data_IF_380733412699
#
_entry.id   IF_380733412699
#
_cell.length_a   1.000
_cell.length_b   1.000
_cell.length_c   1.000
_cell.angle_alpha   90.00
_cell.angle_beta   90.00
_cell.angle_gamma   90.00
#
_symmetry.space_group_name_H-M   'P 1'
#
loop_
_entity.id
_entity.type
_entity.pdbx_description
1 polymer ?
#
# COMPACT_ATOMS: atom_id res chain seq x y z
N UNK A 1 -25.78 -70.39 9.80
CA UNK A 1 -24.61 -69.70 10.98
C UNK A 1 -22.95 -69.41 10.28
N UNK A 2 -22.57 -68.26 9.49
CA UNK A 2 -21.50 -68.15 8.82
C UNK A 2 -21.28 -66.93 9.45
N UNK A 3 -20.53 -66.03 10.52
CA UNK A 3 -20.30 -64.96 10.66
C UNK A 3 -18.67 -63.88 9.97
N UNK A 4 -19.50 -63.15 9.14
CA UNK A 4 -18.11 -62.98 8.11
C UNK A 4 -17.49 -61.55 8.85
N UNK A 5 -16.64 -61.81 9.99
CA UNK A 5 -15.81 -60.27 10.27
C UNK A 5 -15.02 -59.76 9.35
N UNK A 6 -15.42 -58.36 8.75
CA UNK A 6 -14.17 -57.78 8.37
C UNK A 6 -13.77 -56.89 8.72
N UNK A 7 -12.12 -57.20 9.33
CA UNK A 7 -11.60 -56.21 10.03
C UNK A 7 -11.19 -55.11 8.77
N UNK A 8 -11.70 -54.01 8.97
CA UNK A 8 -11.32 -52.84 7.75
C UNK A 8 -10.17 -52.03 8.93
N UNK A 9 -8.97 -52.61 7.88
CA UNK A 9 -7.75 -51.63 8.51
C UNK A 9 -7.65 -50.42 8.08
N UNK A 10 -8.09 -49.43 9.13
CA UNK A 10 -8.09 -48.03 8.66
C UNK A 10 -6.61 -47.93 8.96
N UNK A 11 -5.82 -47.42 7.67
CA UNK A 11 -4.17 -46.52 7.72
C UNK A 11 -4.82 -45.47 7.90
N UNK A 12 -4.26 -44.63 8.79
CA UNK A 12 -4.17 -43.79 9.54
C UNK A 12 -3.11 -42.83 8.62
N UNK A 13 -3.07 -42.62 7.65
CA UNK A 13 -2.44 -41.46 6.69
C UNK A 13 -2.57 -40.58 7.79
N UNK A 14 -1.26 -39.96 8.41
CA UNK A 14 -0.74 -38.92 8.84
C UNK A 14 -0.89 -37.79 7.87
N UNK A 15 -1.97 -36.72 8.10
CA UNK A 15 -2.41 -35.55 6.89
C UNK A 15 -1.23 -34.42 6.40
N UNK A 16 -0.61 -34.95 4.82
CA UNK A 16 -0.35 -33.69 4.35
C UNK A 16 -1.16 -32.68 3.90
N UNK A 17 -0.37 -31.74 4.08
CA UNK A 17 -1.72 -30.62 3.91
C UNK A 17 -1.75 -30.59 2.12
N UNK A 18 -2.80 -31.23 1.54
CA UNK A 18 -2.55 -30.90 0.26
C UNK A 18 -2.94 -29.57 -0.57
N UNK A 19 -2.39 -29.84 -1.37
CA UNK A 19 -2.50 -28.16 -2.08
C UNK A 19 -4.22 -28.09 -3.03
N UNK A 20 -4.35 -26.89 -3.55
CA UNK A 20 -5.24 -26.59 -4.25
C UNK A 20 -4.79 -27.21 -5.74
N UNK A 21 -6.10 -27.79 -5.67
CA UNK A 21 -5.91 -28.08 -7.61
C UNK A 21 -6.54 -26.80 -8.37
N UNK A 22 -5.56 -26.49 -8.90
CA UNK A 22 -5.90 -25.03 -10.29
C UNK A 22 -6.60 -25.51 -11.36
N UNK A 23 -7.48 -24.63 -11.74
CA UNK A 23 -8.22 -25.17 -12.86
C UNK A 23 -7.48 -24.33 -13.96
N UNK A 24 -7.41 -24.66 -15.13
CA UNK A 24 -7.11 -24.27 -16.42
C UNK A 24 -7.53 -24.28 -17.74
N UNK A 25 -8.16 -23.34 -18.35
CA UNK A 25 -8.71 -23.17 -19.60
C UNK A 25 -8.29 -22.61 -20.58
N UNK A 26 -9.04 -22.43 -21.81
CA UNK A 26 -8.63 -21.51 -22.82
C UNK A 26 -10.05 -21.02 -23.29
N UNK A 27 -10.49 -19.92 -23.60
CA UNK A 27 -11.49 -19.18 -23.64
C UNK A 27 -11.05 -18.08 -25.17
N UNK A 28 -12.43 -18.42 -26.31
CA UNK A 28 -11.94 -17.43 -27.51
C UNK A 28 -12.10 -16.05 -26.95
N UNK A 29 -11.44 -15.74 -28.15
CA UNK A 29 -10.62 -16.37 -29.41
C UNK A 29 -9.48 -17.18 -29.02
N UNK A 30 -8.41 -16.99 -28.09
CA UNK A 30 -7.47 -17.79 -27.67
C UNK A 30 -6.56 -16.95 -26.09
N UNK A 31 -7.60 -16.95 -25.14
CA UNK A 31 -6.98 -16.81 -24.02
C UNK A 31 -7.24 -17.81 -23.29
N UNK A 32 -5.96 -17.86 -22.37
CA UNK A 32 -5.41 -18.84 -21.37
C UNK A 32 -5.83 -18.51 -19.77
N UNK A 33 -6.68 -18.89 -19.39
CA UNK A 33 -7.19 -18.33 -17.84
C UNK A 33 -6.63 -19.78 -17.10
N UNK A 34 -5.86 -19.22 -16.03
CA UNK A 34 -6.01 -20.04 -15.07
C UNK A 34 -6.11 -19.61 -13.77
N UNK A 35 -6.83 -20.64 -12.79
CA UNK A 35 -7.48 -19.74 -11.39
C UNK A 35 -7.33 -21.57 -10.54
N UNK A 36 -6.92 -20.70 -9.07
CA UNK A 36 -6.47 -21.68 -8.34
C UNK A 36 -7.14 -21.43 -6.77
N UNK A 37 -8.37 -22.07 -6.24
CA UNK A 37 -8.87 -22.07 -4.81
C UNK A 37 -7.29 -21.28 -3.58
N UNK A 38 -8.13 -20.32 -3.17
CA UNK A 38 -7.56 -19.82 -1.90
C UNK A 38 -7.12 -20.65 -0.88
N UNK A 39 -6.00 -21.05 -0.16
CA UNK A 39 -5.88 -21.64 0.88
C UNK A 39 -4.89 -21.05 1.95
N UNK A 40 -4.87 -21.42 3.16
CA UNK A 40 -4.36 -20.41 4.10
C UNK A 40 -2.68 -20.78 4.30
N UNK A 41 -1.45 -19.83 4.06
CA UNK A 41 -0.23 -20.26 3.73
C UNK A 41 0.24 -20.17 2.26
N UNK A 42 -0.83 -20.18 1.44
CA UNK A 42 -0.27 -19.87 0.00
C UNK A 42 0.07 -18.15 -0.08
N UNK A 43 1.24 -18.06 -0.57
CA UNK A 43 2.18 -16.59 -0.45
C UNK A 43 2.42 -16.59 -1.82
N UNK A 44 2.80 -17.53 -2.71
CA UNK A 44 2.62 -17.53 -4.20
C UNK A 44 2.10 -18.42 -4.94
N UNK A 45 1.52 -18.18 -6.47
CA UNK A 45 1.22 -19.49 -7.27
C UNK A 45 1.72 -18.93 -8.81
N UNK A 46 2.70 -19.88 -9.29
CA UNK A 46 3.18 -19.49 -10.63
C UNK A 46 2.51 -20.75 -11.44
N UNK A 47 2.58 -20.43 -12.82
CA UNK A 47 1.80 -21.53 -13.82
C UNK A 47 3.08 -21.42 -14.86
N UNK A 48 3.52 -22.58 -14.70
CA UNK A 48 4.67 -22.92 -16.12
C UNK A 48 3.66 -23.48 -17.18
N UNK A 49 4.00 -23.57 -18.55
CA UNK A 49 3.51 -24.37 -19.48
C UNK A 49 3.99 -24.02 -20.84
N UNK A 50 4.27 -24.90 -21.98
CA UNK A 50 4.54 -25.12 -23.16
C UNK A 50 3.29 -25.79 -24.04
N UNK A 51 3.28 -25.34 -25.31
CA UNK A 51 2.49 -26.14 -26.09
C UNK A 51 3.18 -27.14 -27.42
N UNK A 52 2.89 -28.71 -26.79
CA UNK A 52 3.48 -29.25 -27.83
C UNK A 52 4.54 -29.70 -27.46
N UNK A 53 4.41 -29.99 -26.51
CA UNK A 53 6.15 -30.41 -25.72
C UNK A 53 6.09 -30.33 -24.82
N UNK A 54 6.43 -31.33 -23.93
CA UNK A 54 6.47 -31.89 -22.76
C UNK A 54 7.68 -30.84 -21.51
N UNK A 55 7.00 -30.30 -20.36
CA UNK A 55 8.39 -29.67 -19.18
C UNK A 55 9.18 -30.57 -18.67
N UNK A 56 10.59 -30.33 -18.70
CA UNK A 56 11.81 -31.12 -18.26
C UNK A 56 11.47 -30.31 -16.56
N UNK A 57 12.28 -31.01 -15.74
CA UNK A 57 11.97 -31.27 -14.39
C UNK A 57 12.46 -30.25 -13.73
N UNK A 58 12.89 -29.02 -14.61
CA UNK A 58 13.54 -27.45 -13.74
C UNK A 58 13.21 -26.40 -15.16
N UNK A 59 12.18 -27.19 -16.15
CA UNK A 59 11.86 -25.82 -17.02
C UNK A 59 10.44 -25.13 -17.09
N UNK A 60 10.95 -23.96 -17.06
CA UNK A 60 10.05 -23.05 -17.22
C UNK A 60 8.33 -22.61 -18.07
N UNK A 61 9.09 -23.41 -19.13
CA UNK A 61 8.27 -23.62 -19.95
C UNK A 61 8.68 -22.05 -20.96
N UNK A 62 7.93 -22.13 -22.04
CA UNK A 62 7.60 -21.04 -22.70
C UNK A 62 6.39 -19.91 -22.34
N UNK A 63 5.51 -20.38 -21.35
CA UNK A 63 4.18 -19.70 -20.93
C UNK A 63 4.58 -19.58 -19.19
N UNK A 64 5.38 -18.65 -18.55
CA UNK A 64 5.63 -18.33 -16.81
C UNK A 64 5.02 -17.12 -16.85
N UNK A 65 3.60 -17.70 -15.74
CA UNK A 65 2.94 -16.43 -15.33
C UNK A 65 2.91 -16.34 -13.79
N UNK A 66 2.61 -15.40 -12.95
CA UNK A 66 2.11 -15.22 -11.32
C UNK A 66 0.65 -15.05 -11.61
N UNK A 67 -0.07 -15.78 -10.48
CA UNK A 67 -1.36 -15.74 -10.85
C UNK A 67 -1.31 -14.09 -10.14
N UNK A 68 -2.31 -13.86 -9.73
CA UNK A 68 -2.71 -12.80 -8.91
C UNK A 68 -3.99 -12.88 -7.80
N UNK A 69 -4.00 -12.72 -6.73
CA UNK A 69 -4.96 -13.03 -5.69
C UNK A 69 -6.29 -11.95 -6.14
N UNK A 70 -7.65 -12.59 -6.32
CA UNK A 70 -8.91 -11.56 -6.30
C UNK A 70 -9.43 -11.91 -5.20
N UNK A 71 -10.40 -10.23 -4.58
CA UNK A 71 -11.83 -10.28 -3.76
C UNK A 71 -11.96 -11.36 -3.34
N UNK A 72 -12.17 -12.34 -4.53
CA UNK A 72 -13.41 -13.72 -4.31
C UNK A 72 -12.51 -15.14 -3.76
N UNK A 73 -11.53 -15.03 -3.08
CA UNK A 73 -10.90 -16.52 -2.80
C UNK A 73 -9.99 -16.69 -3.75
N UNK A 74 -9.68 -16.53 -4.60
CA UNK A 74 -8.73 -16.90 -6.15
C UNK A 74 -8.01 -16.40 -6.51
N UNK A 75 -6.57 -17.43 -6.51
CA UNK A 75 -5.98 -16.72 -7.51
C UNK A 75 -5.98 -16.57 -8.82
N UNK A 76 -5.77 -15.39 -9.41
CA UNK A 76 -6.28 -15.95 -11.39
C UNK A 76 -5.01 -15.02 -12.11
N UNK A 77 -5.00 -15.88 -13.17
CA UNK A 77 -3.85 -15.70 -14.19
C UNK A 77 -4.69 -15.36 -15.57
N UNK A 78 -4.85 -14.28 -16.17
CA UNK A 78 -5.44 -14.51 -17.61
C UNK A 78 -4.55 -14.27 -19.04
N UNK A 79 -4.02 -14.98 -19.69
CA UNK A 79 -3.16 -14.71 -21.24
C UNK A 79 -3.84 -14.30 -22.07
N UNK A 80 -4.27 -12.85 -22.52
CA UNK A 80 -4.35 -13.42 -24.21
C UNK A 80 -3.23 -13.26 -25.52
N UNK A 81 -2.17 -13.06 -24.99
CA UNK A 81 -0.72 -13.74 -26.00
C UNK A 81 -0.53 -14.73 -25.83
N UNK A 82 -1.18 -15.99 -24.99
CA UNK A 82 -0.90 -17.44 -25.68
C UNK A 82 -2.03 -17.87 -26.37
N UNK A 83 -1.35 -17.63 -28.07
CA UNK A 83 -2.38 -18.21 -28.78
C UNK A 83 -2.28 -19.63 -29.07
N UNK A 84 -3.24 -20.15 -28.45
CA UNK A 84 -3.41 -22.27 -28.68
C UNK A 84 -4.80 -21.75 -29.44
N UNK A 85 -4.38 -23.33 -30.49
CA UNK A 85 -5.04 -23.86 -31.43
C UNK A 85 -5.78 -24.72 -31.09
N UNK A 86 -6.78 -25.22 -31.90
CA UNK A 86 -7.51 -26.78 -32.01
C UNK A 86 -6.59 -27.55 -32.10
N UNK A 87 -6.55 -28.27 -31.59
CA UNK A 87 -5.44 -29.29 -31.83
C UNK A 87 -4.03 -29.31 -30.69
N UNK A 88 -4.26 -28.28 -30.33
CA UNK A 88 -3.05 -28.57 -29.55
C UNK A 88 -2.91 -28.92 -28.36
N UNK A 89 -1.82 -29.72 -27.89
CA UNK A 89 -1.71 -29.97 -25.83
C UNK A 89 -0.77 -28.72 -25.14
N UNK A 90 -1.29 -28.31 -24.41
CA UNK A 90 -0.64 -27.55 -23.20
C UNK A 90 -0.33 -28.63 -22.27
N UNK A 91 1.33 -28.72 -22.21
CA UNK A 91 1.64 -28.76 -20.63
C UNK A 91 2.42 -28.60 -19.84
N UNK A 92 1.49 -28.38 -18.30
CA UNK A 92 1.56 -27.52 -17.43
C UNK A 92 1.79 -27.95 -15.97
N UNK A 93 2.57 -26.83 -15.83
CA UNK A 93 2.30 -26.88 -13.74
C UNK A 93 2.10 -25.94 -13.05
N UNK A 94 2.08 -26.17 -11.79
CA UNK A 94 1.75 -24.78 -10.83
C UNK A 94 2.97 -24.75 -9.71
N UNK A 95 3.76 -24.23 -9.27
CA UNK A 95 4.36 -23.34 -8.26
C UNK A 95 3.92 -22.79 -6.96
N UNK A 96 3.99 -23.26 -5.83
CA UNK A 96 3.47 -22.72 -4.82
C UNK A 96 4.55 -22.55 -3.60
N UNK A 97 4.67 -21.45 -3.36
CA UNK A 97 5.22 -20.91 -2.28
C UNK A 97 4.76 -20.56 -0.92
N UNK A 98 4.73 -21.58 -0.25
CA UNK A 98 3.59 -22.23 1.30
C UNK A 98 4.51 -21.86 2.28
N UNK A 99 4.05 -20.80 3.34
CA UNK A 99 4.54 -20.97 4.67
C UNK A 99 3.70 -21.92 5.83
N UNK A 100 4.02 -22.72 5.96
CA UNK A 100 3.58 -23.87 7.41
C UNK A 100 3.36 -23.14 8.57
N UNK A 101 3.83 -22.01 8.97
CA UNK A 101 3.82 -21.33 10.24
C UNK A 101 5.34 -21.37 10.98
N UNK A 102 6.45 -22.04 10.03
CA UNK A 102 7.52 -22.27 10.24
C UNK A 102 8.78 -21.72 9.14
N UNK A 103 8.47 -21.96 8.17
CA UNK A 103 9.03 -21.91 6.65
C UNK A 103 8.21 -21.73 5.35
N UNK A 104 9.39 -21.19 4.78
CA UNK A 104 8.22 -21.19 3.42
C UNK A 104 8.66 -22.49 2.44
N UNK A 105 7.72 -23.30 2.24
CA UNK A 105 8.15 -24.18 1.54
C UNK A 105 7.51 -23.77 -0.23
N UNK A 106 8.63 -23.87 -0.69
CA UNK A 106 8.23 -24.27 -2.30
C UNK A 106 8.13 -25.77 -2.58
N UNK A 107 6.86 -26.05 -3.69
CA UNK A 107 6.52 -27.29 -3.63
C UNK A 107 5.65 -27.06 -4.88
N UNK A 108 5.94 -28.01 -6.11
CA UNK A 108 5.61 -27.78 -7.21
C UNK A 108 4.82 -29.16 -7.53
N UNK A 109 3.48 -28.83 -7.84
CA UNK A 109 2.44 -29.75 -8.68
C UNK A 109 3.04 -30.89 -10.35
N UNK A 110 2.76 -32.19 -9.70
CA UNK A 110 2.60 -32.78 -10.98
C UNK A 110 2.70 -32.30 -12.06
N UNK A 111 3.15 -32.25 -13.35
CA UNK A 111 3.07 -32.27 -14.68
C UNK A 111 1.81 -32.81 -15.05
N UNK A 112 1.17 -31.74 -15.64
CA UNK A 112 -0.80 -32.01 -16.30
C UNK A 112 -0.81 -31.63 -17.67
N UNK A 113 -1.50 -32.47 -18.11
CA UNK A 113 -1.47 -31.98 -19.81
C UNK A 113 -2.76 -31.58 -20.17
N UNK A 114 -3.35 -30.57 -20.97
CA UNK A 114 -4.87 -30.25 -21.63
C UNK A 114 -4.96 -30.20 -22.97
N UNK A 115 -5.40 -31.15 -23.76
CA UNK A 115 -5.69 -31.01 -25.16
C UNK A 115 -7.05 -30.00 -25.46
N UNK A 116 -6.62 -29.00 -26.09
CA UNK A 116 -7.27 -28.52 -26.70
C UNK A 116 -8.34 -28.57 -27.61
N UNK A 117 -9.40 -29.16 -27.83
CA UNK A 117 -10.59 -29.56 -28.98
C UNK A 117 -11.78 -28.75 -28.87
N UNK A 118 -11.76 -28.80 -30.09
CA UNK A 118 -12.68 -27.41 -30.64
C UNK A 118 -14.10 -28.31 -30.91
N UNK A 119 -14.90 -28.00 -31.11
CA UNK A 119 -15.78 -26.09 -30.83
C UNK A 119 -15.83 -25.80 -29.76
N UNK A 120 -16.31 -24.40 -29.45
CA UNK A 120 -16.46 -23.54 -28.60
C UNK A 120 -17.44 -23.97 -27.97
N UNK A 121 -17.67 -24.07 -26.89
CA UNK A 121 -19.10 -24.18 -26.10
C UNK A 121 -19.76 -23.18 -26.31
N UNK A 122 -20.74 -23.48 -27.21
CA UNK A 122 -22.02 -22.81 -27.41
C UNK A 122 -22.77 -22.83 -25.84
N UNK A 123 -23.06 -21.63 -25.36
CA UNK A 123 -23.88 -21.54 -24.37
C UNK A 123 -24.93 -21.87 -24.44
N UNK A 124 -25.53 -22.41 -23.31
CA UNK A 124 -27.09 -23.12 -23.48
C UNK A 124 -28.28 -21.72 -24.12
N UNK A 125 -28.99 -21.93 -24.48
CA UNK A 125 -29.77 -21.13 -24.81
C UNK A 125 -31.21 -21.09 -24.24
N UNK A 126 -30.66 -20.27 -22.75
CA UNK A 126 -31.33 -19.83 -21.83
C UNK A 126 -32.04 -18.48 -22.24
N UNK A 127 -32.77 -18.16 -22.38
CA UNK A 127 -33.82 -16.49 -22.55
C UNK A 127 -32.55 -15.74 -23.08
N UNK A 128 -31.94 -15.08 -23.80
CA UNK A 128 -31.07 -13.42 -24.01
C UNK A 128 -30.45 -13.53 -22.59
N UNK A 129 -29.15 -13.81 -22.38
CA UNK A 129 -28.59 -13.44 -21.40
C UNK A 129 -27.93 -11.97 -21.59
N UNK A 130 -28.28 -10.96 -20.79
CA UNK A 130 -27.58 -9.94 -21.29
C UNK A 130 -25.99 -9.49 -21.00
N UNK A 131 -25.15 -9.83 -21.60
CA UNK A 131 -23.70 -9.79 -21.90
C UNK A 131 -23.63 -8.37 -21.00
N UNK A 132 -23.66 -8.55 -19.62
CA UNK A 132 -23.69 -7.91 -18.64
C UNK A 132 -21.61 -8.06 -18.71
N UNK A 133 -21.29 -7.81 -19.33
CA UNK A 133 -20.03 -7.64 -19.45
C UNK A 133 -19.82 -7.00 -17.95
N UNK A 134 -19.34 -7.49 -16.41
CA UNK A 134 -19.60 -6.99 -15.01
C UNK A 134 -19.07 -5.52 -15.36
N UNK A 135 -19.99 -4.75 -15.73
CA UNK A 135 -19.82 -3.53 -16.25
C UNK A 135 -19.55 -2.18 -15.01
N UNK A 136 -18.39 -1.74 -14.55
CA UNK A 136 -17.74 -0.83 -14.40
C UNK A 136 -18.82 -0.40 -13.35
N UNK A 137 -18.93 -0.80 -12.75
CA UNK A 137 -19.88 0.20 -11.05
C UNK A 137 -18.97 1.21 -10.34
N UNK A 138 -18.76 2.40 -11.08
CA UNK A 138 -17.85 2.99 -11.25
C UNK A 138 -18.51 3.34 -9.67
N UNK A 139 -16.92 3.98 -8.87
CA UNK A 139 -17.39 4.07 -6.98
C UNK A 139 -17.03 5.90 -7.04
N UNK A 140 -17.59 6.54 -6.31
CA UNK A 140 -16.59 7.62 -5.92
C UNK A 140 -15.18 8.16 -6.27
N UNK A 141 -14.68 6.76 -5.70
CA UNK A 141 -13.11 6.65 -6.22
C UNK A 141 -12.72 7.39 -7.64
N UNK A 142 -11.38 8.19 -6.97
CA UNK A 142 -11.03 9.37 -8.67
C UNK A 142 -9.15 8.45 -8.30
N UNK A 143 -9.12 8.15 -9.34
CA UNK A 143 -7.61 7.78 -9.54
C UNK A 143 -6.64 8.57 -10.51
N UNK A 144 -5.31 9.52 -10.33
CA UNK A 144 -5.30 10.49 -11.07
C UNK A 144 -6.20 10.72 -12.07
N UNK A 145 -7.30 11.27 -11.40
CA UNK A 145 -8.24 12.28 -12.28
C UNK A 145 -9.40 11.11 -12.90
N UNK A 146 -8.93 10.66 -12.98
CA UNK A 146 -10.44 8.99 -13.45
C UNK A 146 -10.78 8.29 -12.72
N UNK A 147 -11.92 7.79 -12.79
CA UNK A 147 -12.94 6.88 -11.88
C UNK A 147 -12.65 5.49 -11.85
N UNK A 148 -12.72 4.94 -11.14
CA UNK A 148 -12.56 3.69 -10.74
C UNK A 148 -13.55 3.20 -10.27
N UNK A 149 -13.34 1.48 -10.55
CA UNK A 149 -14.46 0.73 -10.50
C UNK A 149 -14.71 0.14 -8.93
N UNK A 150 -15.38 -0.22 -8.44
CA UNK A 150 -15.68 -1.03 -7.39
C UNK A 150 -15.42 -2.16 -7.41
N UNK A 151 -14.52 -2.16 -6.08
CA UNK A 151 -13.57 -4.19 -5.68
C UNK A 151 -12.29 -3.98 -6.65
N UNK A 152 -11.92 -2.53 -6.88
CA UNK A 152 -10.38 -2.77 -7.82
C UNK A 152 -9.51 -2.02 -7.06
N UNK A 153 -7.97 -2.89 -6.57
CA UNK A 153 -7.24 -2.61 -6.21
C UNK A 153 -6.59 -1.40 -7.01
N UNK A 154 -6.53 -0.47 -6.53
CA UNK A 154 -6.06 1.27 -7.28
C UNK A 154 -4.29 1.40 -7.15
N UNK A 155 -3.56 1.11 -5.91
CA UNK A 155 -2.26 0.47 -5.73
C UNK A 155 -1.75 -0.59 -4.70
N UNK A 156 -0.98 -0.79 -4.89
CA UNK A 156 -0.36 -2.33 -4.05
C UNK A 156 1.31 -2.05 -4.08
N UNK A 157 1.68 -1.95 -2.79
CA UNK A 157 3.66 -1.96 -2.88
C UNK A 157 3.90 -3.20 -1.80
N UNK A 158 4.35 -4.04 -2.32
CA UNK A 158 5.31 -4.97 -0.82
C UNK A 158 6.64 -4.87 -0.83
N UNK A 159 7.44 -3.59 -1.68
CA UNK A 159 8.55 -3.26 -1.19
C UNK A 159 9.52 -4.20 -1.35
N UNK A 160 9.51 -4.67 -2.10
CA UNK A 160 10.94 -5.74 -3.03
C UNK A 160 11.98 -4.53 -3.64
N UNK A 161 11.21 -3.61 -4.05
CA UNK A 161 12.46 -2.49 -4.22
C UNK A 161 11.59 -1.32 -4.28
N UNK A 162 12.51 -0.25 -4.32
CA UNK A 162 11.53 1.25 -4.41
C UNK A 162 11.99 2.21 -5.28
N UNK A 163 10.38 1.42 -6.44
CA UNK A 163 10.31 1.75 -7.82
C UNK A 163 10.32 2.82 -7.77
N UNK A 164 11.26 4.10 -8.69
CA UNK A 164 11.10 5.07 -9.05
C UNK A 164 9.55 5.31 -9.84
N UNK A 165 9.07 3.98 -10.54
CA UNK A 165 7.56 4.66 -11.52
C UNK A 165 6.60 4.75 -10.48
N UNK A 166 6.56 4.43 -8.79
CA UNK A 166 5.96 4.24 -8.15
C UNK A 166 5.95 5.48 -7.34
N UNK A 167 7.30 5.20 -6.62
CA UNK A 167 7.88 5.93 -5.03
C UNK A 167 8.87 7.46 -6.51
N UNK A 168 8.34 9.02 -5.58
CA UNK A 168 9.84 9.87 -5.57
C UNK A 168 10.50 9.82 -4.23
N UNK A 169 11.69 9.53 -3.90
CA UNK A 169 12.70 9.91 -2.72
C UNK A 169 12.58 11.56 -3.03
N UNK A 170 11.84 11.96 -1.38
CA UNK A 170 12.74 13.69 -1.15
C UNK A 170 13.92 13.52 -0.66
N UNK A 171 14.21 14.92 -1.36
CA UNK A 171 15.77 14.81 -0.93
C UNK A 171 15.79 16.64 -0.70
N UNK A 172 15.44 17.09 0.33
CA UNK A 172 15.43 18.34 0.87
C UNK A 172 15.41 18.69 2.19
N UNK A 173 15.76 19.63 3.05
CA UNK A 173 15.54 20.41 3.91
C UNK A 173 13.56 20.31 4.40
N UNK A 174 13.43 19.68 5.88
CA UNK A 174 11.81 19.80 5.95
C UNK A 174 11.94 21.39 6.99
N UNK A 175 10.65 22.06 5.78
CA UNK A 175 10.26 23.05 6.33
C UNK A 175 8.73 23.54 6.77
N UNK A 176 8.14 24.24 6.87
CA UNK A 176 6.76 24.54 7.19
C UNK A 176 5.67 23.53 6.45
N UNK A 177 4.48 22.99 7.06
CA UNK A 177 4.23 23.99 8.36
C UNK A 177 4.45 23.28 9.92
N UNK A 178 5.52 22.10 10.18
CA UNK A 178 6.28 21.35 11.13
C UNK A 178 7.60 21.30 11.56
N UNK A 179 8.13 22.30 10.70
CA UNK A 179 9.72 22.55 10.38
C UNK A 179 10.13 21.21 11.34
N UNK A 180 10.64 20.10 11.24
CA UNK A 180 10.72 18.82 11.44
C UNK A 180 12.16 18.77 11.56
N UNK A 181 12.70 19.72 11.63
CA UNK A 181 14.27 19.57 12.00
C UNK A 181 15.13 18.51 11.18
N UNK A 182 15.04 18.23 10.28
CA UNK A 182 15.24 16.94 9.61
C UNK A 182 15.80 17.26 8.20
N UNK A 183 17.08 16.93 7.56
CA UNK A 183 16.95 16.94 6.00
C UNK A 183 16.69 15.37 5.40
N UNK A 184 15.75 15.52 4.20
CA UNK A 184 15.18 13.82 3.93
C UNK A 184 15.93 13.53 3.02
N UNK A 185 16.35 12.54 2.73
CA UNK A 185 18.06 11.99 1.70
C UNK A 185 17.93 11.11 1.24
N UNK A 186 18.30 10.34 0.02
CA UNK A 186 18.02 9.33 -0.44
C UNK A 186 19.16 8.29 -0.28
N UNK A 187 19.59 8.42 1.00
CA UNK A 187 20.63 7.96 1.37
C UNK A 187 21.03 6.26 1.69
N UNK A 188 21.59 5.17 0.97
CA UNK A 188 21.53 4.12 1.18
C UNK A 188 21.17 3.60 3.02
N UNK A 189 22.11 4.43 3.81
CA UNK A 189 22.37 4.19 5.06
C UNK A 189 20.50 4.44 6.07
N UNK A 190 19.87 5.59 4.82
CA UNK A 190 18.50 6.46 5.80
C UNK A 190 17.24 5.30 5.36
N UNK A 191 17.51 5.06 3.75
CA UNK A 191 16.18 4.25 2.84
C UNK A 191 16.58 2.85 2.19
N UNK A 192 16.22 1.94 2.71
CA UNK A 192 16.28 0.35 1.80
C UNK A 192 15.99 -0.11 2.50
N UNK A 193 16.13 -1.59 2.02
CA UNK A 193 14.58 -2.34 1.48
C UNK A 193 15.49 -3.84 2.53
N UNK A 194 15.06 -4.44 3.16
CA UNK A 194 15.62 -5.11 4.14
C UNK A 194 14.65 -6.61 4.33
N UNK A 195 14.42 -7.66 4.08
CA UNK A 195 14.11 -8.83 4.34
C UNK A 195 12.51 -8.32 3.97
N UNK A 196 12.37 -8.34 2.43
CA UNK A 196 11.11 -7.37 1.77
C UNK A 196 10.36 -6.81 2.43
N UNK A 197 11.07 -5.70 2.96
CA UNK A 197 10.75 -4.56 4.21
C UNK A 197 11.51 -3.28 3.58
N UNK A 198 10.66 -2.09 3.74
CA UNK A 198 11.27 -0.95 3.67
C UNK A 198 11.79 -0.35 4.77
N UNK A 199 13.01 0.02 5.15
CA UNK A 199 13.06 0.47 6.72
C UNK A 199 13.56 2.45 5.90
N UNK A 200 13.19 3.02 7.31
CA UNK A 200 13.72 4.40 6.98
C UNK A 200 13.91 4.25 8.55
N UNK A 201 15.37 5.01 8.45
CA UNK A 201 16.68 4.90 9.32
C UNK A 201 17.27 6.17 9.69
N UNK A 202 16.71 6.92 10.62
CA UNK A 202 17.11 8.47 11.07
C UNK A 202 18.70 8.02 11.48
N UNK A 203 20.01 8.80 10.78
CA UNK A 203 21.48 9.08 11.12
C UNK A 203 21.51 10.55 11.35
N UNK A 204 22.91 10.28 12.60
CA UNK A 204 23.15 11.53 12.46
C UNK A 204 23.94 12.30 11.41
N UNK A 205 23.73 13.72 10.85
CA UNK A 205 24.73 14.32 10.05
C UNK A 205 26.13 14.07 10.17
N UNK A 206 26.49 14.37 11.34
CA UNK A 206 27.88 14.48 11.66
C UNK A 206 28.64 13.53 11.61
N UNK A 207 27.91 11.95 11.54
CA UNK A 207 28.17 10.53 11.38
C UNK A 207 28.72 10.51 9.99
N UNK A 208 28.31 11.30 8.63
CA UNK A 208 28.92 11.42 7.49
C UNK A 208 29.00 12.47 6.99
N UNK A 209 28.93 13.96 7.47
CA UNK A 209 29.85 14.61 6.98
C UNK A 209 30.77 15.19 7.62
N UNK A 210 31.01 14.45 8.52
CA UNK A 210 32.41 14.59 9.85
C UNK A 210 31.76 15.64 11.00
N UNK A 211 33.03 15.30 12.04
CA UNK A 211 32.58 15.54 13.29
C UNK A 211 32.07 16.79 13.41
N UNK A 212 31.48 17.27 14.45
CA UNK A 212 30.57 18.77 14.49
C UNK A 212 30.26 19.76 12.75
N UNK A 213 30.09 18.86 11.61
CA UNK A 213 29.39 19.50 10.81
C UNK A 213 28.29 20.44 10.84
N UNK A 214 27.28 19.79 11.50
CA UNK A 214 26.23 20.00 12.32
C UNK A 214 26.20 21.77 12.73
N UNK A 215 27.73 22.36 13.12
CA UNK A 215 27.82 23.08 13.52
C UNK A 215 28.84 24.46 12.73
N UNK A 216 29.62 23.62 12.04
CA UNK A 216 30.73 24.05 11.52
C UNK A 216 30.47 24.65 9.62
N UNK A 217 29.57 23.91 9.28
CA UNK A 217 29.11 24.24 8.06
C UNK A 217 28.49 25.08 7.96
N UNK A 218 28.77 26.05 6.74
CA UNK A 218 28.42 27.49 6.53
C UNK A 218 27.55 27.79 5.49
N UNK A 219 27.62 26.51 4.58
CA UNK A 219 26.36 26.20 3.60
C UNK A 219 26.56 25.52 3.08
N UNK A 220 25.69 24.53 3.02
CA UNK A 220 24.53 23.02 2.70
C UNK A 220 24.05 23.43 1.65
N UNK A 221 24.69 22.68 0.17
CA UNK A 221 23.65 23.12 -0.99
C UNK A 221 23.04 21.77 -1.45
N UNK A 222 22.49 21.16 -1.36
CA UNK A 222 21.96 19.82 -1.94
C UNK A 222 22.11 19.66 -3.43
N UNK A 223 21.66 20.72 -4.34
CA UNK A 223 22.23 20.95 -5.66
C UNK A 223 21.32 20.10 -6.67
N UNK A 224 21.60 19.95 -7.41
CA UNK A 224 19.97 19.55 -8.56
C UNK A 224 19.77 18.62 -8.34
N UNK A 225 19.89 17.21 -7.40
CA UNK A 225 19.28 16.38 -6.68
C UNK A 225 18.30 16.65 -6.11
N UNK A 226 17.88 18.32 -5.24
CA UNK A 226 16.63 18.61 -4.69
C UNK A 226 15.25 18.68 -5.25
N UNK A 227 14.73 17.92 -4.35
CA UNK A 227 13.00 17.38 -4.84
C UNK A 227 12.13 18.97 -4.44
N UNK A 228 12.85 20.00 -3.75
CA UNK A 228 11.75 21.11 -2.81
C UNK A 228 12.42 22.15 -3.99
N UNK A 229 11.94 23.49 -3.94
CA UNK A 229 11.83 24.45 -4.91
C UNK A 229 13.06 24.95 -4.57
N UNK A 230 13.55 25.15 -5.87
CA UNK A 230 15.00 25.56 -6.31
C UNK A 230 15.38 26.76 -5.59
N UNK A 231 16.42 27.02 -5.22
CA UNK A 231 17.14 28.53 -4.53
C UNK A 231 16.24 28.44 -3.30
N UNK A 232 15.78 27.85 -2.79
CA UNK A 232 14.67 27.85 -1.41
C UNK A 232 15.31 27.10 -0.26
N UNK A 233 14.89 27.50 1.00
CA UNK A 233 15.47 26.93 2.07
C UNK A 233 15.41 25.37 2.03
N UNK A 234 14.02 24.97 1.06
CA UNK A 234 14.36 23.51 0.99
C UNK A 234 15.40 22.73 0.29
N UNK A 235 16.33 23.58 -0.22
CA UNK A 235 17.43 23.23 -1.53
C UNK A 235 18.77 23.65 -0.65
N UNK A 236 18.88 24.73 -0.18
CA UNK A 236 19.66 25.73 0.16
C UNK A 236 19.87 26.15 2.08
N UNK A 237 20.57 25.79 2.96
CA UNK A 237 20.30 26.02 3.70
C UNK A 237 22.09 26.91 4.07
N UNK A 238 22.05 28.25 4.57
CA UNK A 238 23.49 28.95 5.27
C UNK A 238 23.09 29.06 6.45
N UNK A 239 23.54 28.25 7.33
CA UNK A 239 23.15 28.61 8.94
C UNK A 239 24.46 29.52 9.52
N UNK A 240 23.65 30.34 10.45
CA UNK A 240 24.35 31.68 10.36
C UNK A 240 23.96 31.91 12.00
N UNK A 241 25.43 32.00 12.79
CA UNK A 241 25.00 32.78 14.50
C UNK A 241 24.51 31.24 15.10
N UNK A 242 23.31 31.35 15.69
CA UNK A 242 22.49 30.43 16.36
C UNK A 242 21.85 29.35 15.50
N UNK A 243 21.60 29.42 14.19
CA UNK A 243 20.71 28.88 13.38
C UNK A 243 21.74 27.38 13.07
N UNK A 244 21.82 26.10 13.25
CA UNK A 244 22.63 25.48 12.89
C UNK A 244 22.05 24.29 11.69
N UNK A 245 22.96 23.68 11.33
CA UNK A 245 21.94 22.56 10.43
C UNK A 245 21.34 21.83 10.88
N UNK A 246 20.15 21.05 10.37
CA UNK A 246 19.81 20.14 11.10
C UNK A 246 20.30 18.69 11.45
N UNK A 247 20.01 17.87 12.27
CA UNK A 247 21.28 17.64 12.89
C UNK A 247 20.87 15.99 12.54
N UNK A 248 19.74 15.67 11.79
CA UNK A 248 19.21 14.32 11.50
C UNK A 248 19.44 14.67 10.18
N UNK A 249 19.66 13.00 9.31
CA UNK A 249 19.21 12.70 8.23
C UNK A 249 18.62 11.84 8.06
N UNK A 250 17.50 11.99 7.54
CA UNK A 250 15.98 10.70 7.56
C UNK A 250 15.76 10.35 5.78
N UNK A 251 15.00 9.97 5.64
CA UNK A 251 13.97 9.94 4.65
C UNK A 251 12.35 9.77 4.18
N UNK A 252 11.74 10.65 3.33
CA UNK A 252 10.47 10.65 2.88
C UNK A 252 10.59 10.51 1.87
N UNK A 253 9.64 9.36 1.60
CA UNK A 253 9.06 9.22 0.06
C UNK A 253 7.73 9.14 -0.57
N UNK A 254 7.05 9.82 -1.50
CA UNK A 254 5.78 10.12 -2.12
C UNK A 254 5.38 9.05 -3.05
N UNK A 255 4.08 9.31 -3.66
CA UNK A 255 3.65 8.98 -5.09
C UNK A 255 2.60 10.20 -5.46
N UNK A 256 3.10 11.40 -4.89
CA UNK A 256 2.61 12.88 -5.68
C UNK A 256 2.33 12.81 -6.81
N UNK A 257 3.66 12.51 -7.69
CA UNK A 257 3.53 12.78 -9.20
C UNK A 257 3.31 11.50 -10.18
N UNK A 258 3.38 10.05 -9.31
CA UNK A 258 3.14 8.63 -9.86
C UNK A 258 1.25 8.21 -9.81
N UNK A 259 0.81 8.65 -8.82
CA UNK A 259 -0.41 8.33 -8.27
C UNK A 259 -1.12 8.96 -7.05
N UNK A 260 -2.27 9.31 -7.03
CA UNK A 260 -3.00 10.21 -6.07
C UNK A 260 -4.89 9.88 -6.58
N UNK A 261 -5.19 10.03 -5.54
CA UNK A 261 -6.74 9.32 -5.44
C UNK A 261 -7.66 10.01 -4.38
N UNK A 262 -8.74 10.05 -4.88
CA UNK A 262 -9.67 10.51 -3.68
C UNK A 262 -10.56 9.36 -3.26
N UNK A 263 -10.99 9.18 -1.73
CA UNK A 263 -11.78 7.94 -1.42
C UNK A 263 -11.09 6.82 -1.63
N UNK A 264 -10.73 5.43 -0.25
CA UNK A 264 -10.76 4.72 -0.43
C UNK A 264 -10.46 3.92 0.63
N UNK A 265 -9.89 2.41 0.82
CA UNK A 265 -9.59 1.98 2.06
C UNK A 265 -7.63 1.89 1.84
N UNK A 266 -6.90 2.38 2.55
CA UNK A 266 -5.73 2.05 2.45
C UNK A 266 -5.29 1.05 3.73
N UNK A 267 -4.35 0.33 3.72
CA UNK A 267 -3.88 -0.46 5.02
C UNK A 267 -2.47 -0.58 4.51
N UNK A 268 -1.93 -0.31 5.58
CA UNK A 268 -0.47 -0.28 5.82
C UNK A 268 0.26 -0.88 6.93
N UNK A 269 0.86 -2.46 6.33
CA UNK A 269 1.79 -3.36 7.71
C UNK A 269 2.95 -2.62 7.80
N UNK A 270 3.34 -1.97 8.84
CA UNK A 270 4.48 -1.17 9.15
C UNK A 270 4.68 -1.03 10.74
N UNK A 271 5.69 -1.16 11.59
CA UNK A 271 6.55 -1.28 12.85
C UNK A 271 7.10 0.03 12.83
N UNK A 272 6.00 0.99 13.97
CA UNK A 272 6.77 2.80 13.95
C UNK A 272 7.86 2.86 14.95
N UNK A 273 8.18 3.98 14.50
CA UNK A 273 9.79 4.39 15.30
C UNK A 273 9.85 4.35 16.62
N UNK A 274 11.46 4.03 17.04
CA UNK A 274 11.37 4.18 18.59
C UNK A 274 12.41 4.82 18.26
N UNK A 275 12.67 6.27 19.54
CA UNK A 275 13.72 6.86 19.70
C UNK A 275 12.72 8.27 19.84
N UNK A 276 13.97 9.04 21.07
CA UNK A 276 14.10 10.60 21.23
C UNK A 276 13.60 11.19 20.24
N UNK A 277 12.31 11.43 20.13
CA UNK A 277 12.35 13.36 18.62
C UNK A 277 12.03 12.63 17.74
N UNK A 278 11.84 11.61 17.37
CA UNK A 278 11.15 10.95 16.30
C UNK A 278 9.75 10.52 16.21
N UNK A 279 9.49 10.87 14.96
CA UNK A 279 8.10 10.03 14.80
C UNK A 279 7.67 9.95 13.26
N UNK A 280 6.82 8.49 12.71
CA UNK A 280 6.51 8.42 11.72
C UNK A 280 5.92 9.19 10.90
N UNK A 281 5.70 9.78 9.87
CA UNK A 281 4.77 10.21 8.91
C UNK A 281 4.52 8.90 8.10
N UNK A 282 2.97 8.66 8.47
CA UNK A 282 2.43 7.45 7.50
C UNK A 282 1.11 8.50 7.51
N UNK A 283 0.91 9.37 5.85
CA UNK A 283 -0.06 10.23 5.89
C UNK A 283 -0.44 10.32 4.19
N UNK A 284 -1.43 11.01 4.23
CA UNK A 284 -2.17 11.48 3.09
C UNK A 284 -1.88 13.02 3.22
N UNK A 285 -1.37 13.47 2.09
CA UNK A 285 -1.48 14.67 1.71
C UNK A 285 -1.92 15.54 0.32
N UNK A 286 -2.51 16.21 0.61
CA UNK A 286 -3.30 17.09 -0.82
C UNK A 286 -2.26 17.16 -2.17
N UNK A 287 -2.87 16.57 -2.97
CA UNK A 287 -1.64 16.95 -4.46
C UNK A 287 -1.51 18.26 -5.20
N UNK A 288 -2.62 18.94 -4.39
CA UNK A 288 -2.62 20.40 -4.75
C UNK A 288 -3.28 21.48 -3.57
N UNK A 289 -3.01 22.62 -3.65
CA UNK A 289 -3.32 23.32 -2.58
C UNK A 289 -4.78 24.25 -3.25
N UNK A 290 -5.62 23.28 -3.38
CA UNK A 290 -7.12 23.87 -4.03
C UNK A 290 -7.56 24.67 -3.04
N UNK A 291 -7.67 24.43 -1.90
CA UNK A 291 -8.02 24.76 -0.66
C UNK A 291 -7.24 25.96 0.27
N UNK A 292 -5.63 26.05 -0.55
CA UNK A 292 -5.04 26.92 -0.05
C UNK A 292 -3.49 26.20 0.33
N UNK A 293 -2.53 27.06 0.86
CA UNK A 293 -1.26 25.91 0.93
C UNK A 293 -1.22 25.06 2.55
N UNK A 294 -0.34 24.40 2.38
CA UNK A 294 -0.32 23.44 3.65
C UNK A 294 -1.28 22.23 3.97
N UNK A 295 -2.00 22.37 5.57
CA UNK A 295 -3.22 22.22 5.85
C UNK A 295 -4.60 22.13 5.43
N UNK A 296 -4.51 23.39 4.84
CA UNK A 296 -5.74 24.09 4.48
C UNK A 296 -6.32 23.06 3.43
N UNK A 297 -5.61 22.51 2.59
CA UNK A 297 -5.53 21.67 2.00
C UNK A 297 -5.98 20.11 2.70
N UNK A 298 -5.77 19.80 3.74
CA UNK A 298 -5.87 18.74 4.28
C UNK A 298 -4.62 18.07 4.49
N UNK A 299 -4.40 17.23 5.78
CA UNK A 299 -3.52 16.23 5.68
C UNK A 299 -4.72 15.27 6.70
N UNK A 300 -4.08 13.97 6.04
CA UNK A 300 -5.13 12.70 6.24
C UNK A 300 -3.83 11.71 7.43
N UNK A 301 -3.76 11.65 8.83
CA UNK A 301 -2.76 10.88 9.12
C UNK A 301 -3.16 9.05 9.10
N UNK A 302 -2.55 8.03 9.10
CA UNK A 302 -3.11 6.68 9.20
C UNK A 302 -2.93 6.41 10.05
N UNK A 303 -1.69 6.34 10.87
CA UNK A 303 -1.00 6.22 12.01
C UNK A 303 0.12 6.92 12.67
N UNK A 304 0.17 7.55 13.61
CA UNK A 304 1.34 8.83 14.78
C UNK A 304 1.49 8.00 15.70
N UNK A 305 2.77 7.70 16.57
CA UNK A 305 3.19 7.19 17.53
C UNK A 305 4.42 7.75 17.77
N UNK A 306 4.67 9.44 19.09
CA UNK A 306 5.76 9.48 18.92
C UNK A 306 6.82 8.65 19.35
N UNK A 307 8.29 8.62 19.03
CA UNK A 307 9.34 7.59 19.05
C UNK A 307 9.02 7.48 20.54
N UNK A 308 9.09 8.67 21.57
CA UNK A 308 9.63 8.52 23.04
C UNK A 308 8.73 7.42 23.16
N UNK A 309 9.57 6.69 24.36
CA UNK A 309 9.28 5.54 25.36
C UNK A 309 7.80 5.49 25.75
N UNK A 310 7.54 6.93 26.61
CA UNK A 310 6.06 7.06 27.22
C UNK A 310 4.88 7.18 26.24
N UNK A 311 5.31 8.41 25.11
CA UNK A 311 4.33 8.54 24.34
C UNK A 311 4.13 7.27 23.32
N UNK A 312 4.81 6.55 22.86
CA UNK A 312 4.83 5.43 22.00
C UNK A 312 3.53 4.08 22.15
N UNK A 313 3.10 4.39 23.17
CA UNK A 313 1.72 3.84 23.53
C UNK A 313 0.59 4.29 23.48
N UNK A 314 0.55 5.62 22.59
CA UNK A 314 -0.29 6.20 22.43
C UNK A 314 -0.50 6.33 20.37
N UNK A 315 -1.53 5.56 20.05
CA UNK A 315 -1.52 5.82 18.53
C UNK A 315 -2.67 6.89 18.41
N UNK A 316 -2.03 7.54 17.30
CA UNK A 316 -3.17 8.69 16.86
C UNK A 316 -3.23 8.79 15.67
N UNK A 317 -4.16 8.68 14.79
CA UNK A 317 -4.53 8.87 13.66
C UNK A 317 -5.93 10.09 13.09
N UNK A 318 -6.26 10.39 12.01
CA UNK A 318 -7.46 11.55 11.53
C UNK A 318 -6.67 12.41 10.42
N UNK A 319 -7.83 13.55 10.85
CA UNK A 319 -7.73 14.66 9.69
C UNK A 319 -7.37 15.96 10.28
N UNK A 320 -6.56 16.67 9.65
CA UNK A 320 -5.41 17.72 10.48
C UNK A 320 -5.92 18.34 9.57
N UNK A 321 -6.85 19.88 10.20
CA UNK A 321 -7.32 21.04 9.11
C UNK A 321 -6.99 22.31 8.94
N UNK A 322 -5.46 22.68 9.93
CA UNK A 322 -4.83 23.80 9.77
C UNK A 322 -3.90 23.51 11.04
N UNK A 323 -3.08 24.94 11.09
CA UNK A 323 -1.98 24.78 11.61
C UNK A 323 -2.21 24.95 13.46
N UNK A 324 -3.30 25.82 13.60
CA UNK A 324 -3.58 26.14 15.23
C UNK A 324 -4.10 24.42 15.89
N UNK A 325 -3.79 25.06 17.40
CA UNK A 325 -4.05 23.74 18.39
C UNK A 325 -5.33 22.75 17.96
N UNK A 326 -5.86 24.02 18.03
CA UNK A 326 -7.65 23.49 17.82
C UNK A 326 -7.68 22.99 16.22
N UNK A 327 -7.27 23.03 14.93
CA UNK A 327 -7.47 22.84 13.70
C UNK A 327 -6.62 21.71 13.88
N UNK A 328 -5.64 21.18 14.28
CA UNK A 328 -4.93 19.65 14.29
C UNK A 328 -5.55 19.23 14.62
N UNK A 329 -5.95 19.07 15.62
CA UNK A 329 -6.58 18.10 17.20
C UNK A 329 -8.00 17.61 17.14
N UNK A 330 -8.84 18.53 15.94
CA UNK A 330 -9.96 18.19 16.23
C UNK A 330 -10.76 16.92 15.46
N UNK A 331 -9.78 16.79 14.05
CA UNK A 331 -10.14 15.71 13.96
C UNK A 331 -9.39 14.02 14.45
N UNK A 332 -8.69 14.16 15.61
CA UNK A 332 -7.65 13.21 15.59
C UNK A 332 -8.16 12.72 16.75
N UNK A 333 -8.16 11.00 16.44
CA UNK A 333 -8.34 10.02 17.58
C UNK A 333 -7.31 9.35 18.05
N UNK A 334 -7.66 8.78 18.89
CA UNK A 334 -6.34 8.01 19.67
C UNK A 334 -6.69 6.69 20.42
N UNK A 335 -6.10 5.91 20.55
CA UNK A 335 -5.76 4.82 21.03
C UNK A 335 -4.88 4.30 21.97
N UNK A 336 -5.12 3.94 23.61
CA UNK A 336 -3.76 3.20 23.95
C UNK A 336 -3.71 2.08 24.09
N UNK A 337 -2.50 2.00 24.16
CA UNK A 337 -1.68 0.09 24.20
C UNK A 337 -0.85 0.29 25.07
N UNK A 338 -1.03 -1.15 25.93
CA UNK A 338 -0.38 -1.39 26.75
C UNK A 338 1.15 -1.82 26.35
N UNK A 339 1.71 -2.18 25.38
CA UNK A 339 2.65 -1.81 24.80
C UNK A 339 2.99 -1.31 23.42
N UNK A 340 4.44 -0.45 23.74
CA UNK A 340 4.58 0.32 22.53
C UNK A 340 4.50 -0.18 21.27
N UNK A 341 3.71 0.90 20.46
CA UNK A 341 3.78 0.88 19.16
C UNK A 341 4.65 -0.18 18.06
N UNK A 342 5.95 0.17 18.70
CA UNK A 342 7.22 0.31 17.96
C UNK A 342 7.81 -1.39 18.46
N UNK A 343 7.00 -2.06 19.14
CA UNK A 343 7.85 -3.44 19.62
C UNK A 343 7.33 -4.22 18.32
N UNK A 344 5.98 -4.04 17.73
CA UNK A 344 5.39 -5.46 16.64
C UNK A 344 5.23 -4.68 15.41
N UNK A 345 4.40 -5.57 14.47
CA UNK A 345 4.02 -4.99 13.36
C UNK A 345 2.29 -5.04 13.41
N UNK A 346 2.13 -4.05 12.95
CA UNK A 346 0.67 -3.70 13.09
C UNK A 346 -0.08 -3.11 12.07
N UNK A 347 -1.41 -3.86 11.85
CA UNK A 347 -1.77 -3.42 10.41
C UNK A 347 -2.81 -1.83 10.39
N UNK A 348 -2.58 -0.70 10.23
CA UNK A 348 -3.20 0.58 9.95
C UNK A 348 -4.07 0.57 9.26
N UNK A 349 -5.17 0.98 9.24
CA UNK A 349 -6.42 0.77 8.55
C UNK A 349 -6.85 2.19 8.43
N UNK A 350 -7.33 3.24 7.05
CA UNK A 350 -7.73 3.82 6.95
C UNK A 350 -9.06 4.00 5.67
N UNK A 351 -10.08 3.82 6.30
CA UNK A 351 -11.16 3.93 5.25
C UNK A 351 -11.58 5.37 5.37
N UNK A 352 -11.26 5.96 3.78
CA UNK A 352 -11.86 7.17 3.62
C UNK A 352 -12.71 7.72 2.53
N UNK A 353 -14.36 7.98 3.09
CA UNK A 353 -15.77 8.16 2.45
C UNK A 353 -15.83 9.23 2.09
N UNK A 354 -16.79 9.60 0.88
CA UNK A 354 -17.43 11.00 0.51
C UNK A 354 -18.27 11.89 2.12
N UNK A 355 -18.02 10.70 2.61
CA UNK A 355 -19.04 11.23 4.27
C UNK A 355 -18.38 10.95 5.58
N UNK A 356 -17.36 10.69 5.68
CA UNK A 356 -15.88 10.42 6.87
C UNK A 356 -15.13 9.88 6.78
N UNK A 357 -14.18 9.35 7.55
CA UNK A 357 -13.16 8.73 8.00
C UNK A 357 -13.41 7.71 8.89
N UNK A 358 -12.45 6.80 8.72
CA UNK A 358 -12.87 5.63 9.53
C UNK A 358 -11.32 5.24 10.13
N UNK A 359 -10.74 4.90 10.81
CA UNK A 359 -9.37 4.47 11.43
C UNK A 359 -9.58 3.17 12.28
N UNK A 360 -8.78 2.38 11.56
CA UNK A 360 -8.33 1.21 12.59
C UNK A 360 -6.86 0.42 12.76
N UNK A 361 -6.91 -0.41 13.89
CA UNK A 361 -5.23 -0.66 13.82
C UNK A 361 -5.49 -2.05 14.69
N UNK A 362 -4.70 -3.34 13.72
CA UNK A 362 -5.48 -4.63 13.87
C UNK A 362 -6.88 -5.18 13.61
N UNK A 363 -7.43 -4.80 13.48
CA UNK A 363 -9.14 -5.08 12.97
C UNK A 363 -9.79 -3.79 14.08
N UNK A 364 -9.09 -3.58 15.08
CA UNK A 364 -9.71 -2.78 15.81
C UNK A 364 -10.26 -1.07 15.68
N UNK A 365 -11.81 -0.83 15.29
CA UNK A 365 -11.56 0.64 14.97
C UNK A 365 -11.57 1.36 16.51
N UNK A 366 -10.92 2.35 16.09
CA UNK A 366 -10.83 3.65 17.25
C UNK A 366 -11.15 4.81 17.16
N UNK A 367 -11.94 5.30 15.79
CA UNK A 367 -12.18 6.51 15.23
C UNK A 367 -12.81 6.42 13.85
N UNK A 368 -14.06 7.33 14.29
CA UNK A 368 -14.86 7.88 13.14
C UNK A 368 -14.92 9.53 12.88
N UNK A 369 -14.53 10.11 11.89
CA UNK A 369 -14.44 11.42 11.73
C UNK A 369 -15.57 11.63 10.42
N UNK A 370 -16.89 12.49 11.02
CA UNK A 370 -17.83 12.95 9.85
C UNK A 370 -17.56 14.08 10.04
N UNK A 371 -18.49 14.83 8.95
CA UNK A 371 -18.38 16.14 9.17
C UNK A 371 -19.61 16.44 9.73
N UNK A 372 -19.60 17.67 10.20
CA UNK A 372 -21.21 18.28 10.84
C UNK A 372 -22.25 18.74 10.29
N UNK A 373 -22.82 19.13 10.54
CA UNK A 373 -24.26 20.15 9.69
C UNK A 373 -23.61 21.18 9.22
N UNK A 374 -23.72 21.02 7.50
CA UNK A 374 -23.32 22.25 7.05
C UNK A 374 -21.51 22.17 6.48
N UNK A 375 -20.84 20.76 6.99
CA UNK A 375 -19.81 20.46 6.43
C UNK A 375 -18.69 21.11 7.28
N UNK A 376 -17.48 20.67 7.63
CA UNK A 376 -16.43 22.00 7.84
C UNK A 376 -16.21 22.94 8.16
N UNK A 377 -16.95 23.02 6.72
CA UNK A 377 -16.93 24.70 6.99
C UNK A 377 -17.73 25.62 7.45
N UNK A 378 -18.67 25.09 8.50
CA UNK A 378 -19.19 25.54 9.61
C UNK A 378 -18.66 25.40 10.91
N UNK A 379 -17.73 24.36 11.42
CA UNK A 379 -17.06 24.30 12.50
C UNK A 379 -16.71 25.71 13.22
N UNK A 380 -17.23 26.04 14.25
CA UNK A 380 -16.86 26.89 14.84
C UNK A 380 -15.38 26.49 15.26
N UNK A 381 -15.10 25.12 16.39
CA UNK A 381 -14.53 24.74 17.41
C UNK A 381 -13.08 24.69 16.11
N UNK A 382 -13.14 24.30 14.83
CA UNK A 382 -11.87 24.29 14.16
C UNK A 382 -11.30 25.36 14.36
N UNK A 383 -11.75 26.95 14.94
CA UNK A 383 -11.00 28.08 14.58
C UNK A 383 -10.07 28.26 12.96
N UNK A 384 -10.89 27.79 11.97
CA UNK A 384 -10.84 27.93 10.94
C UNK A 384 -11.42 29.20 10.30
N UNK A 385 -10.82 30.21 9.74
CA UNK A 385 -11.59 31.43 8.76
C UNK A 385 -11.56 31.65 7.84
N UNK A 386 -12.01 33.50 7.67
CA UNK A 386 -11.44 34.40 6.25
C UNK A 386 -11.48 33.22 4.83
N UNK A 387 -10.59 33.74 4.37
CA UNK A 387 -10.41 32.84 2.92
C UNK A 387 -10.31 31.64 2.66
N UNK A 388 -9.70 31.01 3.58
CA UNK A 388 -9.93 29.23 3.87
C UNK A 388 -10.98 28.73 4.13
N UNK A 389 -11.79 29.13 4.85
CA UNK A 389 -13.67 28.67 4.96
C UNK A 389 -13.84 29.12 3.87
N UNK A 390 -13.97 30.45 3.55
CA UNK A 390 -14.84 30.17 1.75
C UNK A 390 -14.28 29.44 0.51
N UNK A 391 -13.51 29.03 0.90
CA UNK A 391 -13.10 27.59 -0.24
C UNK A 391 -13.53 26.34 0.08
N UNK A 392 -13.72 26.33 1.03
CA UNK A 392 -13.89 25.02 1.72
C UNK A 392 -15.20 24.70 1.61
N UNK A 393 -16.09 25.92 1.62
CA UNK A 393 -17.65 26.09 1.06
C UNK A 393 -17.67 26.05 -0.07
N UNK A 394 -16.55 25.65 -0.82
CA UNK A 394 -16.71 25.71 -2.25
C UNK A 394 -16.92 24.04 -2.93
N UNK A 395 -16.49 22.79 -1.61
CA UNK A 395 -16.81 21.62 -1.32
C UNK A 395 -18.00 21.04 -1.34
N UNK A 396 -17.42 19.61 -0.99
CA UNK A 396 -18.31 18.71 -0.45
C UNK A 396 -18.45 19.43 1.00
N UNK A 397 -19.21 18.58 1.97
CA UNK A 397 -19.03 18.26 3.63
C UNK A 397 -17.72 18.06 3.70
N UNK A 398 -17.55 17.41 3.29
CA UNK A 398 -15.94 16.59 3.91
C UNK A 398 -14.78 17.50 3.53
N UNK A 399 -14.90 18.66 2.79
CA UNK A 399 -13.87 19.92 2.21
C UNK A 399 -13.06 20.08 3.50
N UNK A 400 -11.61 20.47 3.57
CA UNK A 400 -11.03 20.29 2.30
C UNK A 400 -10.74 19.18 2.39
N UNK A 401 -10.76 17.72 2.86
CA UNK A 401 -10.51 16.08 2.28
C UNK A 401 -11.75 15.51 1.28
N UNK A 402 -11.76 15.89 0.19
CA UNK A 402 -12.62 15.68 -0.80
C UNK A 402 -12.01 15.79 -2.77
N UNK A 403 -10.63 16.22 -2.19
CA UNK A 403 -9.91 16.55 -3.29
C UNK A 403 -8.27 15.33 -3.64
N UNK A 404 -8.01 15.13 -4.44
CA UNK A 404 -7.02 13.95 -5.28
C UNK A 404 -5.43 13.97 -3.91
N UNK A 405 -5.28 13.24 -3.05
CA UNK A 405 -4.60 12.94 -1.91
C UNK A 405 -3.32 11.98 -2.62
N UNK A 406 -2.40 11.85 -1.78
CA UNK A 406 -1.38 10.90 -2.58
C UNK A 406 -0.28 10.48 -1.56
N UNK A 407 0.17 9.44 -0.98
CA UNK A 407 0.90 8.56 -0.02
C UNK A 407 2.14 9.28 0.51
N UNK A 408 2.07 9.58 1.70
CA UNK A 408 3.96 9.91 1.94
C UNK A 408 4.12 9.18 3.34
N UNK A 409 5.59 8.57 2.95
CA UNK A 409 6.11 8.10 4.40
C UNK A 409 7.20 8.27 4.47
N UNK A 410 7.57 8.56 5.80
CA UNK A 410 8.82 9.19 5.85
C UNK A 410 8.74 8.81 7.44
N UNK A 411 10.34 9.33 8.24
CA UNK A 411 10.53 9.46 9.85
C UNK A 411 11.01 10.77 9.48
N UNK A 412 10.15 11.77 10.40
CA UNK A 412 11.05 12.89 10.99
C UNK A 412 11.46 12.53 12.31
#
# INVERSE_FOLDING_TARGET
RIIAIVLCLIMFTSGQHQLPQGKVEVLSPSKLKVTVPEKAGIMRVSFFGRVNQELQTNDNGTIAKELQQTTGGLWTVEDATVNLKAGDTLYYRLHFDYFDGKTVNNVQQDMQKLVIDKPILEAPTTSKPTTTTPKCEFTPTMVNGKRSCSGKIIFQEFFKEIAPIRWQTETKFAQGPDYEFVMYQAHAENLFIQNDMLHIRPTLVDSRLGPKATLTITEYDIGENCTGVPDSLECVQRPKAWMVLPPIFSSQITTKYRMSFVYGTIEVRAKLPKGDWIYPQLQLRSKSDYYGPDYDSGLIQIAFAPGNARNNKVLSGGCVFGESVFARNYGVRTIQSTKEWSQNFHIFKLEWRPDGVTLSVDNDVYGNIYPPDGGFATETELGMHGATVQRWRKGSQMAPFDKEMYLMFGVG
#
